data_IF_858285071959
#
_entry.id   IF_858285071959
#
_cell.length_a   1.000
_cell.length_b   1.000
_cell.length_c   1.000
_cell.angle_alpha   90.00
_cell.angle_beta   90.00
_cell.angle_gamma   90.00
#
_symmetry.space_group_name_H-M   'P 1'
#
loop_
_entity.id
_entity.type
_entity.pdbx_description
1 polymer ?
#
# COMPACT_ATOMS: atom_id res chain seq x y z
N UNK A 1 2.51 5.10 10.01
CA UNK A 1 2.28 4.24 9.22
C UNK A 1 2.60 4.91 7.72
N UNK A 2 3.06 4.27 6.83
CA UNK A 2 3.21 4.91 5.33
C UNK A 2 3.09 3.98 4.09
N UNK A 3 2.75 4.57 3.02
CA UNK A 3 3.06 3.59 1.66
C UNK A 3 4.16 4.42 1.10
N UNK A 4 4.51 3.73 0.34
CA UNK A 4 5.63 3.99 -0.82
C UNK A 4 5.48 3.46 -1.83
N UNK A 5 5.38 4.54 -3.06
CA UNK A 5 5.23 4.25 -4.68
C UNK A 5 6.24 4.18 -5.11
N UNK A 6 7.34 3.07 -5.52
CA UNK A 6 8.14 3.14 -6.31
C UNK A 6 7.94 3.55 -7.92
N UNK A 7 8.84 4.75 -8.05
CA UNK A 7 8.63 5.44 -9.80
C UNK A 7 9.18 4.35 -10.07
N UNK A 8 10.02 3.92 -10.33
CA UNK A 8 11.35 2.86 -11.33
C UNK A 8 11.86 2.09 -10.08
N UNK A 9 12.10 0.98 -10.67
CA UNK A 9 13.08 -0.37 -9.86
C UNK A 9 14.17 -0.83 -10.46
N UNK A 10 14.66 -0.12 -11.46
CA UNK A 10 15.87 -0.18 -12.04
C UNK A 10 17.08 -0.12 -11.07
N UNK A 11 18.10 -0.96 -10.79
CA UNK A 11 19.26 -0.72 -10.03
C UNK A 11 18.99 -0.31 -8.56
N UNK A 12 17.67 -1.17 -7.46
CA UNK A 12 17.46 -1.64 -6.76
C UNK A 12 18.20 -2.30 -5.85
N UNK A 13 18.71 -1.95 -4.86
CA UNK A 13 18.66 -3.24 -3.91
C UNK A 13 17.43 -3.85 -3.77
N UNK A 14 17.90 -5.47 -2.94
CA UNK A 14 16.17 -6.01 -2.68
C UNK A 14 16.54 -7.03 -1.25
N UNK A 15 15.66 -7.02 -0.27
CA UNK A 15 15.60 -7.65 0.88
C UNK A 15 14.31 -8.67 0.79
N UNK A 16 15.25 -9.86 0.10
CA UNK A 16 14.22 -11.01 -0.49
C UNK A 16 13.58 -10.25 -1.81
N UNK A 17 11.68 -10.25 -1.66
CA UNK A 17 11.18 -9.86 -3.19
C UNK A 17 11.00 -8.12 -2.62
N UNK A 18 11.79 -7.67 -1.61
CA UNK A 18 11.39 -6.06 -1.56
C UNK A 18 12.13 -4.91 -1.54
N UNK A 19 11.85 -4.60 -3.20
CA UNK A 19 13.09 -3.51 -3.54
C UNK A 19 13.30 -2.66 -2.01
N UNK A 20 14.86 -1.85 -1.82
CA UNK A 20 14.61 -1.32 -0.11
C UNK A 20 14.59 0.26 -1.44
N UNK A 21 14.15 0.69 0.00
CA UNK A 21 13.82 2.25 -0.20
C UNK A 21 15.26 3.33 -0.84
N UNK A 22 15.42 3.92 -2.20
CA UNK A 22 16.96 4.15 -2.31
C UNK A 22 16.89 5.74 -1.72
N UNK A 23 18.65 5.54 -1.10
CA UNK A 23 19.02 7.06 -0.60
C UNK A 23 18.52 8.39 -0.95
N UNK A 24 18.81 8.49 -2.52
CA UNK A 24 18.37 9.30 -3.41
C UNK A 24 17.05 8.96 -3.76
N UNK A 25 16.04 9.02 -3.00
CA UNK A 25 14.64 9.30 -2.98
C UNK A 25 13.99 10.09 -4.53
N UNK A 26 15.01 11.38 -4.40
CA UNK A 26 14.02 12.31 -5.86
C UNK A 26 13.60 11.77 -6.56
N UNK A 27 12.71 11.59 -7.55
CA UNK A 27 12.17 10.87 -8.52
C UNK A 27 11.93 9.48 -8.96
N UNK A 28 12.51 8.63 -7.73
CA UNK A 28 12.52 7.30 -7.42
C UNK A 28 11.40 6.56 -6.59
N UNK A 29 10.98 7.39 -5.52
CA UNK A 29 9.97 7.08 -4.77
C UNK A 29 8.77 8.13 -4.39
N UNK A 30 7.62 8.05 -4.13
CA UNK A 30 6.80 8.60 -4.00
C UNK A 30 6.21 8.46 -2.26
N UNK A 31 6.45 8.95 -0.91
CA UNK A 31 6.12 8.86 -0.08
C UNK A 31 4.65 9.10 0.23
N UNK A 32 4.05 8.60 1.15
CA UNK A 32 2.75 8.74 1.78
C UNK A 32 2.68 8.61 3.47
N UNK A 33 2.47 9.24 4.59
CA UNK A 33 2.68 9.72 5.73
C UNK A 33 1.13 9.38 6.01
N UNK A 34 0.65 8.19 7.43
CA UNK A 34 -0.45 8.59 8.19
C UNK A 34 -0.33 7.82 9.37
N UNK A 35 -1.50 8.59 10.03
CA UNK A 35 -1.17 7.73 11.57
C UNK A 35 -2.71 7.26 11.94
N UNK A 36 -3.00 6.14 12.20
CA UNK A 36 -4.27 5.30 12.77
C UNK A 36 -4.46 5.27 13.99
N UNK A 37 -5.31 5.79 14.83
CA UNK A 37 -5.38 6.20 16.57
C UNK A 37 -5.24 4.63 16.64
N UNK A 38 -5.02 4.56 17.60
CA UNK A 38 -4.89 2.90 18.40
C UNK A 38 -6.29 2.37 18.61
N UNK A 39 -7.36 3.44 18.84
CA UNK A 39 -8.56 2.96 18.85
C UNK A 39 -9.43 2.21 17.69
N UNK A 40 -8.68 2.79 16.67
CA UNK A 40 -9.30 2.43 15.30
C UNK A 40 -8.61 1.40 14.51
N UNK A 41 -7.50 0.75 15.38
CA UNK A 41 -6.44 -0.93 14.96
C UNK A 41 -7.39 -1.60 14.57
N UNK A 42 -8.18 -2.12 15.18
CA UNK A 42 -9.20 -3.43 14.99
C UNK A 42 -10.29 -2.87 14.04
N UNK A 43 -10.58 -1.50 13.43
CA UNK A 43 -10.89 -1.21 12.29
C UNK A 43 -10.19 -1.29 11.31
N UNK A 44 -8.81 -1.11 11.42
CA UNK A 44 -7.96 -0.80 10.24
C UNK A 44 -7.63 -2.44 10.00
N UNK A 45 -7.48 -3.27 10.81
CA UNK A 45 -7.52 -4.77 10.69
C UNK A 45 -8.48 -5.49 10.15
N UNK A 46 -9.83 -5.15 10.65
CA UNK A 46 -11.27 -6.04 10.07
C UNK A 46 -11.58 -5.38 8.96
N UNK A 47 -11.07 -4.06 8.43
CA UNK A 47 -11.59 -3.21 7.39
C UNK A 47 -10.95 -3.49 6.30
N UNK A 48 -9.43 -3.59 6.45
CA UNK A 48 -8.22 -3.58 5.80
C UNK A 48 -7.44 -4.37 5.65
N UNK A 49 -6.68 -4.73 6.64
CA UNK A 49 -5.46 -5.73 6.83
C UNK A 49 -6.08 -7.18 6.16
N UNK A 50 -7.17 -8.09 7.11
CA UNK A 50 -7.36 -9.15 7.08
C UNK A 50 -8.17 -9.48 5.13
N UNK A 51 -8.94 -8.17 4.65
CA UNK A 51 -8.98 -8.32 3.76
C UNK A 51 -8.00 -8.23 2.11
N UNK A 52 -7.22 -7.54 2.47
CA UNK A 52 -5.80 -7.27 1.73
C UNK A 52 -4.80 -8.27 1.37
N UNK A 53 -4.68 -8.89 2.72
CA UNK A 53 -3.77 -9.94 2.97
C UNK A 53 -4.47 -11.41 2.31
N UNK A 54 -5.33 -11.92 2.78
CA UNK A 54 -6.15 -12.68 1.60
C UNK A 54 -6.54 -12.82 0.25
N UNK A 55 -6.44 -11.25 -0.31
CA UNK A 55 -6.72 -10.94 -1.60
C UNK A 55 -4.95 -11.08 -2.39
N UNK A 56 -4.35 -10.42 -1.58
CA UNK A 56 -3.05 -10.15 -2.35
C UNK A 56 -2.01 -11.18 -2.09
N UNK A 57 -2.17 -11.90 -0.91
CA UNK A 57 -1.29 -13.25 -0.75
C UNK A 57 -0.15 -12.11 0.53
N UNK A 58 -0.77 -11.19 0.85
CA UNK A 58 0.23 -10.25 1.81
C UNK A 58 0.32 -10.60 3.29
N UNK A 59 1.90 -10.22 3.82
CA UNK A 59 1.75 -10.37 5.04
C UNK A 59 2.06 -9.11 5.80
N UNK A 60 1.09 -8.19 5.45
CA UNK A 60 0.73 -7.17 6.24
C UNK A 60 0.04 -7.31 8.00
N UNK A 61 0.91 -6.76 8.48
CA UNK A 61 0.32 -6.40 9.58
C UNK A 61 0.67 -4.94 11.00
N UNK A 62 0.27 -4.70 12.01
CA UNK A 62 0.69 -3.55 12.35
C UNK A 62 2.23 -3.67 12.82
N UNK A 63 2.72 -2.86 12.87
CA UNK A 63 4.34 -2.92 13.06
C UNK A 63 4.94 -3.72 12.05
N UNK A 64 4.33 -4.58 11.16
CA UNK A 64 5.11 -4.71 9.52
C UNK A 64 5.00 -4.16 8.42
N UNK A 65 5.89 -4.69 7.53
CA UNK A 65 5.94 -4.14 6.15
C UNK A 65 5.87 -5.20 5.08
N UNK A 66 5.18 -4.71 4.02
CA UNK A 66 5.23 -5.68 2.77
C UNK A 66 5.26 -4.50 1.36
N UNK A 67 5.59 -5.74 -0.17
CA UNK A 67 5.62 -4.87 -0.93
C UNK A 67 4.55 -5.75 -2.31
N UNK A 68 3.47 -4.64 -2.43
CA UNK A 68 2.79 -5.27 -3.16
C UNK A 68 3.11 -4.64 -4.87
N UNK A 69 3.43 -5.83 -6.02
CA UNK A 69 4.10 -5.71 -7.08
C UNK A 69 3.06 -5.09 -7.94
N UNK A 70 3.12 -5.26 -9.12
CA UNK A 70 1.72 -4.57 -9.94
C UNK A 70 0.83 -5.70 -10.40
N UNK A 71 1.16 -6.68 -10.41
CA UNK A 71 -0.19 -7.69 -10.73
C UNK A 71 -1.03 -7.78 -8.86
N UNK A 72 -0.22 -7.50 -7.79
CA UNK A 72 -0.55 -7.50 -6.42
C UNK A 72 -2.01 -6.31 -6.61
N UNK A 73 -1.21 -5.34 -7.11
CA UNK A 73 -1.79 -3.64 -7.08
C UNK A 73 -2.88 -3.44 -8.24
N UNK A 74 -2.93 -4.76 -9.08
CA UNK A 74 -4.11 -4.42 -10.10
C UNK A 74 -5.27 -5.17 -8.79
N UNK A 75 -5.23 -6.30 -8.16
CA UNK A 75 -5.99 -6.81 -7.46
C UNK A 75 -5.97 -5.95 -6.54
N UNK A 76 -5.75 -5.19 -5.64
CA UNK A 76 -5.88 -3.99 -4.61
C UNK A 76 -6.68 -3.02 -5.21
N UNK A 77 -6.20 -2.92 -6.53
CA UNK A 77 -7.04 -1.38 -7.24
C UNK A 77 -8.62 -1.63 -6.99
N UNK A 78 -9.06 -3.00 -7.79
CA UNK A 78 -10.32 -3.91 -8.07
C UNK A 78 -10.97 -4.02 -6.71
N UNK A 79 -10.23 -4.50 -5.86
CA UNK A 79 -11.21 -4.41 -4.57
C UNK A 79 -10.92 -2.59 -3.76
N UNK A 80 -9.84 -1.73 -3.72
CA UNK A 80 -10.25 -0.20 -3.24
C UNK A 80 -11.48 0.31 -3.93
N UNK A 81 -11.53 0.29 -5.79
CA UNK A 81 -12.63 0.96 -6.37
C UNK A 81 -14.09 0.08 -5.73
N UNK A 82 -14.01 -0.98 -5.52
CA UNK A 82 -15.47 -1.29 -4.81
C UNK A 82 -15.78 -1.03 -3.65
N UNK A 83 -14.78 -0.79 -2.34
CA UNK A 83 -14.56 -0.58 -0.84
C UNK A 83 -15.09 0.83 -0.78
N UNK A 84 -14.82 1.61 -1.75
CA UNK A 84 -14.78 3.25 -1.83
C UNK A 84 -16.22 3.26 -2.09
N UNK A 85 -17.06 2.44 -2.61
CA UNK A 85 -18.69 2.61 -3.61
C UNK A 85 -19.30 2.64 -1.97
N UNK A 86 -18.52 1.98 -0.82
CA UNK A 86 -19.59 1.44 0.52
C UNK A 86 -19.09 2.89 1.20
N UNK A 87 -20.11 2.53 2.23
CA UNK A 87 -19.61 3.57 3.96
C UNK A 87 -18.08 3.47 3.93
N UNK A 88 -16.98 4.46 4.42
CA UNK A 88 -15.46 3.90 5.08
C UNK A 88 -15.92 4.75 5.90
N UNK A 89 -15.32 4.74 7.18
CA UNK A 89 -14.68 5.41 7.85
C UNK A 89 -13.90 6.59 7.34
N UNK A 90 -14.17 7.41 8.10
CA UNK A 90 -13.41 8.97 8.01
C UNK A 90 -12.00 9.26 8.01
N UNK A 91 -11.75 8.00 9.12
CA UNK A 91 -10.30 7.91 9.71
C UNK A 91 -9.87 6.86 8.43
N UNK A 92 -10.27 6.06 7.72
CA UNK A 92 -9.49 5.54 6.61
C UNK A 92 -9.98 5.60 5.33
N UNK A 93 -10.76 6.51 4.85
CA UNK A 93 -11.12 6.66 3.68
C UNK A 93 -10.14 7.84 2.73
N UNK A 94 -9.37 8.76 3.64
CA UNK A 94 -8.11 9.17 3.06
C UNK A 94 -7.01 8.32 2.66
N UNK A 95 -7.39 7.23 3.58
CA UNK A 95 -5.62 6.20 3.22
C UNK A 95 -6.00 5.36 2.20
N UNK A 96 -7.24 4.31 1.87
CA UNK A 96 -7.94 4.16 0.42
C UNK A 96 -7.97 5.01 -0.26
N UNK A 97 -8.16 5.68 -0.62
CA UNK A 97 -8.02 7.10 -1.71
C UNK A 97 -6.62 6.99 -2.02
N UNK A 98 -5.58 7.31 -1.59
CA UNK A 98 -4.22 7.59 -1.71
C UNK A 98 -3.94 6.65 -2.10
N UNK A 99 -4.53 4.82 -1.25
CA UNK A 99 -3.84 3.71 -2.04
C UNK A 99 -4.31 3.32 -3.13
N UNK A 100 -5.48 3.72 -3.44
CA UNK A 100 -5.13 3.84 -4.92
C UNK A 100 -5.33 3.99 -5.83
N UNK A 101 -4.56 5.67 -5.78
CA UNK A 101 -3.89 5.88 -6.62
C UNK A 101 -2.48 5.83 -6.83
N UNK A 102 -2.15 5.27 -5.42
CA UNK A 102 -1.01 4.77 -5.63
C UNK A 102 -0.69 3.21 -6.28
N UNK A 103 -1.63 2.81 -6.05
CA UNK A 103 -2.09 1.42 -6.51
C UNK A 103 -2.12 1.35 -8.20
N UNK A 104 -2.65 2.12 -8.51
CA UNK A 104 -2.88 2.75 -10.17
C UNK A 104 -1.78 3.25 -10.96
N UNK A 105 -0.90 3.96 -10.09
CA UNK A 105 0.41 4.32 -10.75
C UNK A 105 1.52 3.27 -10.58
N UNK A 106 1.19 2.33 -9.73
CA UNK A 106 2.26 1.45 -9.73
C UNK A 106 1.86 0.23 -10.85
N UNK A 107 0.69 0.02 -10.94
CA UNK A 107 0.32 -0.82 -12.63
C UNK A 107 1.32 0.21 -13.88
N UNK A 108 0.59 1.44 -14.02
CA UNK A 108 1.04 2.06 -14.80
C UNK A 108 2.57 2.02 -15.32
N UNK A 109 3.51 2.14 -14.12
CA UNK A 109 4.84 2.01 -14.23
C UNK A 109 5.54 0.73 -14.09
N UNK A 110 4.35 -0.21 -14.01
CA UNK A 110 5.08 -1.84 -14.17
C UNK A 110 5.88 -1.94 -13.02
N UNK A 111 5.88 -1.43 -11.31
CA UNK A 111 6.69 -1.32 -10.22
C UNK A 111 5.75 -1.97 -9.06
N UNK A 112 5.45 -0.97 -8.26
CA UNK A 112 4.43 -1.52 -6.86
C UNK A 112 4.77 -0.74 -5.57
N UNK A 113 4.46 -1.23 -4.79
CA UNK A 113 4.04 0.08 -3.23
C UNK A 113 4.09 -0.77 -2.43
N UNK A 114 5.18 -0.63 -1.27
CA UNK A 114 5.35 -1.15 -0.26
C UNK A 114 4.63 -0.38 1.09
N UNK A 115 3.77 -0.81 1.99
CA UNK A 115 2.77 -0.78 2.91
C UNK A 115 3.44 -1.35 4.18
N UNK A 116 3.98 -0.79 4.99
CA UNK A 116 4.24 -0.51 6.29
C UNK A 116 2.99 0.20 7.43
N UNK A 117 2.63 -0.58 8.09
CA UNK A 117 1.17 -0.20 8.85
C UNK A 117 2.14 -0.06 10.78
#
# INVERSE_FOLDING_TARGET
MWFVLFLDLNNLEYYGYMPEIPKDRAGRVEIYRFDVAREDWDLLLDDFIDPVCNLCNALIDIGDVDFLNADKCKKLKSWLEERLQRDVSETLKPIYEKLLEFSSRAIELNTGVEIEL
#
